data_IF_150440066921
#
_entry.id   IF_150440066921
#
_cell.length_a   1.000
_cell.length_b   1.000
_cell.length_c   1.000
_cell.angle_alpha   90.00
_cell.angle_beta   90.00
_cell.angle_gamma   90.00
#
_symmetry.space_group_name_H-M   'P 1'
#
loop_
_entity.id
_entity.type
_entity.pdbx_description
1 polymer ?
#
# COMPACT_ATOMS: atom_id res chain seq x y z
N UNK A 1 16.56 -33.40 29.80
CA UNK A 1 15.35 -33.30 28.96
C UNK A 1 14.89 -34.64 29.44
N UNK A 2 13.46 -34.60 29.35
CA UNK A 2 12.97 -36.22 29.89
C UNK A 2 12.58 -36.71 29.09
N UNK A 3 12.70 -38.28 28.71
CA UNK A 3 11.85 -38.71 27.20
C UNK A 3 9.98 -38.08 27.60
N UNK A 4 9.59 -38.60 28.15
CA UNK A 4 8.08 -37.85 28.59
C UNK A 4 7.82 -36.00 27.82
N UNK A 5 8.64 -35.04 27.60
CA UNK A 5 8.36 -34.28 27.29
C UNK A 5 8.26 -34.55 25.81
N UNK A 6 9.38 -35.53 25.17
CA UNK A 6 8.97 -35.51 23.51
C UNK A 6 8.04 -36.75 23.26
N UNK A 7 7.15 -37.44 24.23
CA UNK A 7 6.10 -38.17 23.77
C UNK A 7 5.18 -36.88 23.65
N UNK A 8 5.31 -35.76 24.88
CA UNK A 8 3.86 -35.30 24.84
C UNK A 8 3.70 -34.17 24.05
N UNK A 9 5.03 -33.49 23.33
CA UNK A 9 5.24 -32.71 21.93
C UNK A 9 4.16 -33.79 20.66
N UNK A 10 5.02 -34.91 20.70
CA UNK A 10 4.45 -35.56 19.57
C UNK A 10 2.97 -36.20 19.60
N UNK A 11 2.29 -36.17 21.03
CA UNK A 11 1.17 -36.42 21.42
C UNK A 11 -0.01 -35.23 21.09
N UNK A 12 0.71 -33.79 21.63
CA UNK A 12 -0.34 -32.76 21.27
C UNK A 12 -0.41 -32.50 19.70
N UNK A 13 1.43 -32.66 18.89
CA UNK A 13 1.15 -32.54 17.46
C UNK A 13 -0.29 -33.04 16.90
N UNK A 14 -0.43 -34.51 17.42
CA UNK A 14 -1.11 -35.32 16.54
C UNK A 14 -2.51 -35.51 16.73
N UNK A 15 -2.45 -34.29 18.31
CA UNK A 15 -4.14 -34.01 18.67
C UNK A 15 -4.10 -32.99 18.27
N UNK A 16 -3.38 -32.20 17.44
CA UNK A 16 -3.72 -30.65 16.81
C UNK A 16 -4.19 -29.91 18.20
N UNK A 17 -3.55 -30.61 19.24
CA UNK A 17 -3.69 -29.35 20.46
C UNK A 17 -2.92 -28.43 20.64
N UNK A 18 -2.63 -27.26 19.93
CA UNK A 18 -1.76 -25.84 19.61
C UNK A 18 -1.25 -25.27 20.66
N UNK A 19 -2.05 -25.31 21.74
CA UNK A 19 -1.63 -24.45 22.89
C UNK A 19 -1.33 -25.51 24.10
N UNK A 20 -1.45 -27.24 24.32
CA UNK A 20 -0.73 -27.78 25.11
C UNK A 20 0.66 -28.22 24.27
N UNK A 21 0.65 -28.03 22.96
CA UNK A 21 2.08 -28.26 22.34
C UNK A 21 2.84 -27.11 22.78
N UNK A 22 3.21 -25.51 22.56
CA UNK A 22 3.37 -25.08 22.82
C UNK A 22 3.94 -24.84 24.45
N UNK A 23 3.63 -25.22 25.51
CA UNK A 23 3.72 -25.25 26.62
C UNK A 23 4.37 -26.26 26.97
N UNK A 24 4.43 -27.33 26.67
CA UNK A 24 5.48 -28.60 26.98
C UNK A 24 6.70 -27.72 25.95
N UNK A 25 6.79 -26.99 24.82
CA UNK A 25 7.91 -26.77 24.03
C UNK A 25 8.62 -25.45 24.96
N UNK A 26 7.73 -24.63 25.26
CA UNK A 26 8.33 -23.80 26.64
C UNK A 26 8.77 -24.24 27.42
N UNK A 27 8.31 -25.53 28.35
CA UNK A 27 9.26 -26.38 29.99
C UNK A 27 10.53 -26.64 29.29
N UNK A 28 10.60 -27.00 27.41
CA UNK A 28 11.59 -27.77 27.20
C UNK A 28 13.02 -26.71 26.98
N UNK A 29 12.37 -25.78 26.49
CA UNK A 29 13.24 -24.28 26.11
C UNK A 29 13.90 -23.70 27.38
N UNK A 30 12.99 -24.21 28.93
CA UNK A 30 13.10 -23.75 30.13
C UNK A 30 14.67 -24.56 30.70
N UNK A 31 14.03 -26.23 30.70
CA UNK A 31 15.21 -27.16 30.59
C UNK A 31 16.49 -26.48 30.24
N UNK A 32 16.85 -26.10 28.83
CA UNK A 32 17.84 -25.94 27.79
C UNK A 32 18.51 -24.69 28.88
N UNK A 33 18.08 -23.70 29.29
CA UNK A 33 18.21 -22.44 30.15
C UNK A 33 19.04 -22.77 31.35
N UNK A 34 17.85 -23.99 31.97
CA UNK A 34 18.73 -24.32 33.44
C UNK A 34 20.21 -25.44 33.36
N UNK A 35 20.32 -25.95 32.30
CA UNK A 35 21.84 -26.31 31.25
C UNK A 35 22.97 -25.56 30.87
N UNK A 36 22.33 -24.19 31.14
CA UNK A 36 23.58 -23.64 30.46
C UNK A 36 23.57 -23.45 28.78
N UNK A 37 22.04 -24.22 28.25
CA UNK A 37 23.24 -24.18 26.83
C UNK A 37 21.45 -22.95 26.30
N UNK A 38 21.86 -22.14 26.45
CA UNK A 38 21.18 -20.80 25.80
C UNK A 38 20.65 -20.69 24.75
N UNK A 39 22.02 -21.29 23.69
CA UNK A 39 21.38 -20.95 22.40
C UNK A 39 20.22 -22.06 21.71
N UNK A 40 20.06 -22.83 22.47
CA UNK A 40 19.20 -24.20 21.94
C UNK A 40 17.99 -23.54 22.84
N UNK A 41 17.52 -23.16 23.86
CA UNK A 41 17.05 -22.45 24.70
C UNK A 41 16.28 -20.87 24.14
N UNK A 42 17.21 -20.31 23.39
CA UNK A 42 16.47 -19.13 22.75
C UNK A 42 16.12 -19.87 21.00
N UNK A 43 16.93 -20.39 20.58
CA UNK A 43 15.99 -21.23 19.33
C UNK A 43 14.76 -21.48 19.35
N UNK A 44 14.56 -22.47 20.83
CA UNK A 44 13.39 -22.54 20.64
C UNK A 44 12.05 -21.86 21.35
N UNK A 45 12.41 -21.02 21.94
CA UNK A 45 11.98 -19.77 22.10
C UNK A 45 11.18 -19.03 20.80
N UNK A 46 12.15 -18.91 20.00
CA UNK A 46 11.88 -17.83 18.34
C UNK A 46 11.18 -18.92 17.42
N UNK A 47 11.19 -20.10 17.47
CA UNK A 47 10.23 -21.05 17.19
C UNK A 47 8.92 -21.19 17.15
N UNK A 48 8.88 -21.05 18.91
CA UNK A 48 7.61 -20.69 19.84
C UNK A 48 6.63 -19.68 19.77
N UNK A 49 7.67 -18.53 19.54
CA UNK A 49 6.92 -17.61 19.38
C UNK A 49 6.35 -17.09 17.90
N UNK A 50 4.88 -16.93 17.47
CA UNK A 50 4.43 -16.70 16.46
C UNK A 50 4.62 -15.73 15.82
N UNK A 51 5.73 -14.98 16.45
CA UNK A 51 6.82 -13.64 15.65
C UNK A 51 7.40 -14.71 14.70
N UNK A 52 7.13 -14.67 13.22
CA UNK A 52 7.75 -14.92 12.32
C UNK A 52 8.72 -13.39 12.53
N UNK A 53 9.39 -13.03 13.84
CA UNK A 53 9.93 -11.85 14.20
C UNK A 53 11.66 -11.63 12.79
N UNK A 54 11.00 -10.84 12.01
CA UNK A 54 12.59 -10.35 11.81
C UNK A 54 12.85 -9.56 13.60
N UNK A 55 13.48 -10.57 14.28
CA UNK A 55 14.70 -9.61 15.08
C UNK A 55 15.93 -9.81 14.16
N UNK A 56 16.51 -8.45 13.97
CA UNK A 56 17.59 -8.37 13.36
C UNK A 56 18.02 -8.98 14.95
N UNK A 57 19.25 -9.76 15.12
CA UNK A 57 20.04 -9.39 16.09
C UNK A 57 20.44 -8.25 16.45
N UNK A 58 19.96 -7.95 17.51
CA UNK A 58 20.02 -6.18 18.17
C UNK A 58 21.62 -5.99 19.05
N UNK A 59 22.20 -5.74 18.04
CA UNK A 59 23.71 -5.22 18.47
C UNK A 59 23.18 -3.81 19.14
N UNK A 60 22.58 -3.99 20.52
CA UNK A 60 22.16 -2.78 20.99
C UNK A 60 23.12 -1.33 20.80
N UNK A 61 22.52 -0.74 19.76
CA UNK A 61 22.88 0.15 18.86
C UNK A 61 22.78 0.82 17.49
N UNK A 62 22.46 -0.47 16.63
CA UNK A 62 22.03 0.07 15.37
C UNK A 62 20.50 0.49 15.18
N UNK A 63 20.30 1.62 14.75
CA UNK A 63 19.19 2.46 14.27
C UNK A 63 18.67 1.38 13.32
N UNK A 64 17.42 0.99 13.69
CA UNK A 64 16.93 0.45 12.72
C UNK A 64 15.93 1.05 11.53
N UNK A 65 16.59 1.25 10.26
CA UNK A 65 16.05 1.86 8.81
C UNK A 65 14.63 1.13 8.81
N UNK A 66 14.13 0.26 9.02
CA UNK A 66 12.48 0.05 8.51
C UNK A 66 11.47 0.01 9.68
N UNK A 67 10.58 0.16 9.00
CA UNK A 67 8.90 0.04 9.92
C UNK A 67 8.66 -1.48 8.98
N UNK A 68 8.15 -1.85 10.30
CA UNK A 68 7.05 -3.54 9.48
C UNK A 68 5.81 -2.97 9.48
N UNK A 69 5.15 -2.72 8.09
CA UNK A 69 3.84 -2.77 7.84
C UNK A 69 3.13 -3.63 7.79
N UNK A 70 1.62 -3.21 8.43
CA UNK A 70 0.72 -4.37 8.06
C UNK A 70 -0.20 -4.39 6.57
N UNK A 71 -0.08 -5.57 6.37
CA UNK A 71 -0.46 -6.00 5.05
C UNK A 71 -1.81 -6.32 4.97
N UNK A 72 -2.56 -6.47 6.06
CA UNK A 72 -4.09 -6.59 6.46
C UNK A 72 -4.86 -5.14 5.93
N UNK A 73 -4.52 -4.60 5.61
CA UNK A 73 -5.43 -3.43 5.13
C UNK A 73 -6.25 -3.89 4.23
N UNK A 74 -7.76 -3.29 3.66
CA UNK A 74 -8.36 -3.74 2.68
C UNK A 74 -7.30 -3.00 1.21
N UNK A 75 -7.35 -4.17 0.24
CA UNK A 75 -6.91 -3.23 -0.96
C UNK A 75 -7.34 -2.66 -2.14
N UNK A 76 -7.02 -1.43 -2.44
CA UNK A 76 -7.21 -0.32 -3.76
C UNK A 76 -8.00 -1.64 -5.09
N UNK A 77 -9.07 -1.70 -5.88
CA UNK A 77 -9.21 -2.50 -6.96
C UNK A 77 -8.28 -1.71 -7.48
N UNK A 78 -8.11 -2.66 -8.38
CA UNK A 78 -6.67 -1.90 -9.50
C UNK A 78 -7.28 -2.52 -10.72
N UNK A 79 -7.02 -1.41 -11.93
CA UNK A 79 -7.53 -1.70 -13.43
C UNK A 79 -6.72 -3.22 -14.12
N UNK A 80 -7.40 -3.41 -15.14
CA UNK A 80 -6.84 -4.71 -15.42
C UNK A 80 -5.52 -4.95 -16.00
N UNK A 81 -5.14 -3.62 -16.61
CA UNK A 81 -3.65 -3.43 -16.90
C UNK A 81 -2.90 -3.52 -16.17
N UNK A 82 -2.87 -3.42 -14.60
CA UNK A 82 -1.63 -2.99 -13.44
C UNK A 82 -2.25 -4.29 -12.78
N UNK A 83 -3.34 -4.59 -12.97
CA UNK A 83 -3.30 -6.20 -12.41
C UNK A 83 -2.44 -7.67 -13.31
N UNK A 84 -2.53 -7.06 -14.24
CA UNK A 84 -1.57 -7.75 -15.51
C UNK A 84 -0.52 -8.22 -14.89
N UNK A 85 0.17 -6.79 -14.79
CA UNK A 85 1.41 -6.54 -14.18
C UNK A 85 2.07 -7.28 -12.90
N UNK A 86 1.24 -6.93 -12.28
CA UNK A 86 1.06 -7.71 -10.51
C UNK A 86 1.09 -9.13 -10.50
N UNK A 87 0.30 -9.62 -11.63
CA UNK A 87 0.61 -11.15 -11.55
C UNK A 87 1.60 -11.90 -12.63
N UNK A 88 2.33 -10.63 -13.43
CA UNK A 88 3.74 -11.02 -14.18
C UNK A 88 4.68 -11.26 -12.53
N UNK A 89 4.47 -9.84 -12.09
CA UNK A 89 5.47 -9.86 -10.32
C UNK A 89 5.35 -10.85 -9.91
N UNK A 90 4.31 -11.29 -9.29
CA UNK A 90 3.77 -12.64 -8.45
C UNK A 90 4.78 -13.99 -8.97
N UNK A 91 4.10 -14.22 -10.72
CA UNK A 91 4.79 -15.30 -11.37
C UNK A 91 6.43 -15.61 -11.51
N UNK A 92 7.17 -13.86 -12.17
CA UNK A 92 8.66 -13.73 -12.19
C UNK A 92 9.14 -14.28 -10.59
N UNK A 93 8.65 -13.97 -9.73
CA UNK A 93 9.47 -14.00 -8.07
C UNK A 93 8.79 -15.81 -7.86
N UNK A 94 7.84 -16.35 -8.26
CA UNK A 94 7.34 -17.75 -7.69
C UNK A 94 8.35 -18.41 -8.62
N UNK A 95 8.46 -18.23 -9.77
CA UNK A 95 9.66 -19.17 -10.62
C UNK A 95 10.95 -18.76 -10.71
N UNK A 96 11.17 -18.16 -9.44
CA UNK A 96 12.91 -17.93 -9.35
C UNK A 96 13.60 -17.56 -10.40
N UNK A 97 13.29 -16.41 -11.52
CA UNK A 97 13.47 -15.81 -12.97
C UNK A 97 14.49 -15.04 -12.25
N UNK A 98 14.88 -14.80 -11.14
CA UNK A 98 16.19 -14.02 -11.38
C UNK A 98 16.09 -12.21 -11.04
N UNK A 99 14.63 -12.04 -11.48
CA UNK A 99 13.84 -10.73 -11.50
C UNK A 99 12.98 -10.24 -9.73
N UNK A 100 13.44 -9.33 -9.52
CA UNK A 100 13.45 -8.79 -7.96
C UNK A 100 13.33 -7.31 -7.48
N UNK A 101 13.42 -6.82 -8.48
CA UNK A 101 13.56 -5.33 -8.13
C UNK A 101 12.43 -4.34 -9.29
N UNK A 102 11.46 -3.66 -8.60
CA UNK A 102 10.64 -3.68 -9.75
C UNK A 102 10.42 -1.79 -8.68
N UNK A 103 9.98 -0.91 -10.45
CA UNK A 103 10.17 0.46 -10.10
C UNK A 103 8.36 0.63 -10.35
N UNK A 104 7.61 1.70 -9.11
CA UNK A 104 6.34 1.38 -9.43
C UNK A 104 6.47 3.00 -9.76
N UNK A 105 5.82 3.74 -10.80
CA UNK A 105 5.86 4.88 -11.49
C UNK A 105 4.32 5.32 -11.18
N UNK A 106 4.49 7.03 -11.30
CA UNK A 106 3.08 7.27 -11.74
C UNK A 106 2.73 8.36 -10.57
N UNK A 107 1.32 9.18 -10.58
CA UNK A 107 0.80 10.07 -9.89
C UNK A 107 0.72 9.71 -8.27
N UNK A 108 0.65 10.99 -7.44
CA UNK A 108 0.13 10.43 -5.91
C UNK A 108 -1.40 10.01 -6.09
N UNK A 109 -1.23 9.21 -5.12
CA UNK A 109 -3.15 8.65 -5.38
C UNK A 109 -3.13 7.53 -6.12
N UNK A 110 -2.61 6.71 -6.81
CA UNK A 110 -2.68 5.94 -8.06
C UNK A 110 -2.92 4.79 -7.47
N UNK A 111 -2.58 4.45 -5.99
CA UNK A 111 -2.31 3.06 -5.44
C UNK A 111 -1.01 2.52 -5.56
N UNK A 112 0.17 2.50 -5.49
CA UNK A 112 1.58 2.48 -5.52
C UNK A 112 2.17 1.47 -4.54
N UNK A 113 1.92 2.35 -3.21
CA UNK A 113 2.14 2.12 -1.82
C UNK A 113 1.10 0.61 -1.65
N UNK A 114 -0.06 0.48 -1.94
CA UNK A 114 -1.12 -0.59 -1.84
C UNK A 114 -1.05 -1.88 -2.58
N UNK A 115 -0.54 -1.49 -4.27
CA UNK A 115 0.10 -2.52 -4.83
C UNK A 115 0.51 -3.43 -4.23
N UNK A 116 2.02 -2.72 -3.70
CA UNK A 116 2.84 -3.01 -3.27
C UNK A 116 2.28 -4.35 -1.93
N UNK A 117 2.15 -3.56 -0.74
CA UNK A 117 1.26 -4.23 0.24
C UNK A 117 0.45 -5.60 -0.36
N UNK A 118 -0.58 -5.48 -1.14
CA UNK A 118 -1.00 -6.64 -1.62
C UNK A 118 -0.01 -7.70 -2.44
N UNK A 119 1.20 -7.30 -3.36
CA UNK A 119 2.01 -7.91 -3.87
C UNK A 119 2.58 -8.91 -2.59
N UNK A 120 2.68 -8.80 -1.23
CA UNK A 120 3.97 -8.56 -0.43
C UNK A 120 2.61 -9.72 0.49
N UNK A 121 1.10 -9.57 0.73
CA UNK A 121 0.23 -10.57 1.02
C UNK A 121 0.04 -11.59 -0.15
N UNK A 122 0.13 -11.56 -1.22
CA UNK A 122 -0.12 -12.82 -2.26
C UNK A 122 0.85 -13.48 -2.08
N UNK A 123 1.96 -12.92 -2.04
CA UNK A 123 3.43 -13.77 -2.11
C UNK A 123 3.91 -14.49 -0.32
N UNK A 124 2.45 -14.24 0.52
CA UNK A 124 2.72 -14.35 2.02
C UNK A 124 4.04 -14.34 2.85
N UNK A 125 4.78 -12.96 2.32
CA UNK A 125 5.74 -12.26 2.71
C UNK A 125 5.78 -11.55 3.54
N UNK A 126 6.73 -10.79 4.59
CA UNK A 126 6.62 -9.72 5.47
C UNK A 126 7.22 -8.48 4.78
N UNK A 127 6.37 -7.42 4.83
CA UNK A 127 6.14 -6.06 3.97
C UNK A 127 7.44 -5.28 4.83
N UNK A 128 8.30 -4.69 4.62
CA UNK A 128 9.15 -3.81 5.32
C UNK A 128 9.16 -2.41 4.80
N UNK A 129 8.85 -1.59 5.13
CA UNK A 129 9.38 -0.09 4.16
C UNK A 129 10.07 0.78 4.97
N UNK A 130 11.13 1.40 4.09
CA UNK A 130 11.81 2.05 4.62
C UNK A 130 11.98 3.51 4.94
N UNK A 131 11.80 3.93 6.25
CA UNK A 131 12.01 5.43 6.88
C UNK A 131 13.00 5.83 6.30
N UNK A 132 12.66 6.55 5.29
CA UNK A 132 13.92 8.28 4.57
C UNK A 132 14.73 8.70 5.31
N UNK A 133 13.07 9.10 6.81
CA UNK A 133 13.70 10.49 7.98
C UNK A 133 15.05 9.84 8.50
N UNK A 134 15.13 9.01 8.53
CA UNK A 134 15.96 8.30 9.68
C UNK A 134 17.33 7.92 8.54
N UNK A 135 17.22 7.60 7.54
CA UNK A 135 18.67 7.47 6.01
C UNK A 135 18.58 8.73 5.54
N UNK A 136 18.30 10.16 5.69
CA UNK A 136 18.40 11.15 5.55
C UNK A 136 18.80 11.88 6.56
N UNK A 137 19.82 12.06 6.55
CA UNK A 137 20.70 13.11 7.29
C UNK A 137 21.66 14.35 6.90
N UNK A 138 21.27 15.57 7.68
CA UNK A 138 21.57 16.96 7.38
C UNK A 138 22.98 17.14 7.24
N UNK A 139 23.74 16.21 8.03
CA UNK A 139 25.19 15.86 7.92
C UNK A 139 25.89 16.05 6.78
N UNK A 140 27.00 16.33 6.18
CA UNK A 140 28.23 15.90 4.70
C UNK A 140 28.32 14.39 5.04
N UNK A 141 27.81 13.64 4.22
CA UNK A 141 28.22 11.92 3.88
C UNK A 141 27.66 11.03 5.02
N UNK A 142 26.75 11.86 6.13
CA UNK A 142 26.18 10.78 6.88
C UNK A 142 25.01 10.16 6.20
N UNK A 143 24.09 10.77 5.27
CA UNK A 143 23.02 10.20 4.48
C UNK A 143 23.33 9.19 3.50
N UNK A 144 24.75 9.11 3.10
CA UNK A 144 25.46 7.95 2.19
C UNK A 144 25.49 6.99 2.88
N UNK A 145 26.59 6.96 3.98
CA UNK A 145 26.83 6.16 5.38
C UNK A 145 25.41 5.34 5.71
N UNK A 146 24.35 5.91 5.71
CA UNK A 146 22.81 4.99 6.42
C UNK A 146 22.54 4.27 5.23
N UNK A 147 22.62 4.87 4.28
CA UNK A 147 22.55 4.28 3.02
C UNK A 147 23.00 2.87 2.71
N UNK A 148 24.65 3.12 2.95
CA UNK A 148 25.29 1.47 3.02
C UNK A 148 25.07 0.95 4.32
N UNK A 149 24.62 1.23 5.33
CA UNK A 149 24.47 0.55 6.16
C UNK A 149 22.51 -0.61 6.41
N UNK A 150 21.50 0.22 5.64
CA UNK A 150 20.77 0.29 5.29
C UNK A 150 20.30 -0.73 4.15
N UNK A 151 21.46 -1.19 3.16
CA UNK A 151 21.57 -1.94 2.33
C UNK A 151 22.53 -3.07 3.30
N UNK A 152 23.23 -2.89 4.03
CA UNK A 152 23.95 -3.97 4.64
C UNK A 152 22.59 -4.93 5.40
N UNK A 153 21.95 -4.19 6.20
CA UNK A 153 21.06 -4.73 7.09
C UNK A 153 19.80 -5.18 6.27
N UNK A 154 19.52 -4.92 5.09
CA UNK A 154 18.63 -5.93 4.12
C UNK A 154 19.58 -7.26 3.59
N UNK A 155 20.80 -7.48 3.31
CA UNK A 155 21.52 -8.36 3.51
C UNK A 155 21.93 -9.09 4.13
N UNK A 156 21.64 -9.36 5.11
CA UNK A 156 21.77 -9.90 6.53
C UNK A 156 20.51 -10.24 7.47
N UNK A 157 19.94 -9.99 6.20
CA UNK A 157 18.25 -10.22 6.68
C UNK A 157 18.34 -12.19 6.66
N UNK A 158 17.67 -12.67 7.86
CA UNK A 158 17.60 -14.43 7.83
C UNK A 158 17.26 -15.14 7.01
N UNK A 159 15.80 -14.22 6.63
CA UNK A 159 15.09 -15.22 5.46
C UNK A 159 14.72 -14.18 4.30
N UNK A 160 15.50 -13.97 3.52
CA UNK A 160 15.27 -13.23 2.22
C UNK A 160 13.72 -13.67 1.49
N UNK A 161 13.95 -14.89 1.47
CA UNK A 161 13.02 -15.58 0.42
C UNK A 161 11.12 -14.90 1.09
N UNK A 162 11.44 -14.59 2.66
CA UNK A 162 9.71 -13.95 3.46
C UNK A 162 9.77 -12.52 3.33
N UNK A 163 10.81 -11.77 2.29
CA UNK A 163 10.67 -10.57 3.05
C UNK A 163 10.57 -9.69 1.57
N UNK A 164 9.35 -8.54 1.52
CA UNK A 164 9.26 -7.55 0.43
C UNK A 164 10.22 -6.24 1.16
N UNK A 165 10.92 -5.52 0.54
CA UNK A 165 11.41 -4.32 1.08
C UNK A 165 10.63 -3.31 0.51
N UNK A 166 10.03 -2.39 0.74
CA UNK A 166 9.52 -0.73 0.07
C UNK A 166 9.85 0.05 0.30
N UNK A 167 10.59 0.86 -0.81
CA UNK A 167 11.42 1.81 -0.99
C UNK A 167 9.90 3.01 -1.38
N UNK A 168 9.42 3.04 -0.61
CA UNK A 168 8.12 4.67 -0.92
C UNK A 168 8.75 6.07 -0.54
N UNK A 169 8.14 6.60 -2.10
CA UNK A 169 8.98 7.96 -2.23
C UNK A 169 10.53 7.90 -2.79
N UNK A 170 10.64 6.83 -2.97
CA UNK A 170 12.64 7.14 -2.94
C UNK A 170 12.77 8.16 -3.81
N UNK A 171 11.85 8.99 -4.30
CA UNK A 171 12.47 10.40 -4.79
C UNK A 171 12.85 11.17 -3.38
N UNK A 172 12.77 11.28 -2.61
CA UNK A 172 12.90 11.66 -1.13
C UNK A 172 14.70 11.63 -1.43
N UNK A 173 15.36 10.57 -1.65
CA UNK A 173 16.86 10.74 -1.87
C UNK A 173 17.05 12.03 -2.98
N UNK A 174 16.05 12.04 -4.43
CA UNK A 174 16.77 12.59 -5.60
C UNK A 174 16.38 14.27 -5.45
N UNK A 175 15.07 14.85 -4.55
CA UNK A 175 14.60 15.93 -4.56
C UNK A 175 15.45 17.14 -3.70
N UNK A 176 16.47 16.50 -3.09
CA UNK A 176 17.39 17.83 -2.95
C UNK A 176 18.19 18.41 -3.62
N UNK A 177 18.10 18.71 -4.96
CA UNK A 177 18.68 18.97 -6.20
C UNK A 177 18.75 20.00 -6.49
N UNK A 178 18.35 21.22 -5.43
CA UNK A 178 17.67 22.42 -5.68
C UNK A 178 18.77 23.32 -5.20
N UNK A 179 19.80 23.22 -4.26
CA UNK A 179 21.01 24.17 -3.47
C UNK A 179 22.41 23.37 -3.68
N UNK A 180 23.02 24.13 -5.04
CA UNK A 180 24.42 23.71 -5.15
C UNK A 180 25.21 23.52 -4.37
N UNK A 181 25.45 23.48 -3.07
CA UNK A 181 26.56 23.23 -2.44
C UNK A 181 25.93 21.39 -2.05
N UNK A 182 24.62 21.04 -2.29
CA UNK A 182 23.99 19.35 -2.10
C UNK A 182 24.70 18.63 -3.44
N UNK A 183 24.59 19.38 -4.45
CA UNK A 183 24.95 18.18 -6.02
C UNK A 183 26.27 17.01 -5.70
N UNK A 184 27.00 17.45 -4.57
CA UNK A 184 28.39 16.33 -4.57
C UNK A 184 27.41 15.02 -3.19
N UNK A 185 26.83 15.79 -2.85
CA UNK A 185 26.13 14.50 -1.62
C UNK A 185 25.41 13.70 -1.92
N UNK A 186 24.33 14.59 -2.86
CA UNK A 186 23.36 13.70 -3.37
C UNK A 186 23.89 12.76 -4.81
N UNK A 187 25.16 12.78 -5.07
CA UNK A 187 25.86 12.15 -6.22
C UNK A 187 26.40 11.12 -5.46
N UNK A 188 26.66 11.08 -4.15
CA UNK A 188 27.49 10.09 -3.21
C UNK A 188 26.12 8.97 -2.80
N UNK A 189 24.85 9.64 -2.55
CA UNK A 189 23.47 9.31 -2.07
C UNK A 189 23.44 8.71 -3.06
N UNK A 190 22.83 8.90 -4.38
CA UNK A 190 22.69 8.13 -5.62
C UNK A 190 23.70 6.76 -5.73
N UNK A 191 24.82 7.37 -5.75
CA UNK A 191 25.93 6.23 -5.74
C UNK A 191 25.55 4.87 -4.80
N UNK A 192 25.69 4.98 -3.36
CA UNK A 192 25.12 4.00 -2.83
C UNK A 192 24.15 3.61 -2.67
N UNK A 193 22.74 4.22 -3.45
CA UNK A 193 21.72 3.20 -3.91
C UNK A 193 22.33 2.61 -4.68
N UNK A 194 22.81 3.00 -5.78
CA UNK A 194 22.83 2.37 -7.08
C UNK A 194 24.09 1.10 -6.41
N UNK A 195 24.83 1.12 -5.83
CA UNK A 195 25.54 0.25 -5.23
C UNK A 195 25.05 -0.97 -4.78
N UNK A 196 23.99 -0.22 -3.78
CA UNK A 196 23.03 -1.15 -2.72
C UNK A 196 22.24 -1.95 -3.90
N UNK A 197 21.53 -1.58 -4.80
CA UNK A 197 20.99 -1.79 -5.74
C UNK A 197 21.70 -3.56 -6.61
N UNK A 198 22.90 -2.88 -6.96
CA UNK A 198 23.81 -4.52 -7.32
C UNK A 198 23.77 -5.07 -6.73
N UNK A 199 24.37 -5.31 -5.39
CA UNK A 199 24.55 -6.12 -4.39
C UNK A 199 23.43 -6.46 -3.71
N UNK A 200 22.01 -6.42 -3.95
CA UNK A 200 20.89 -6.85 -3.56
C UNK A 200 21.13 -8.75 -3.70
N UNK A 201 20.09 -9.19 -2.35
CA UNK A 201 19.85 -10.61 -2.42
C UNK A 201 18.78 -10.98 -3.19
N UNK A 202 19.24 -11.57 -4.58
CA UNK A 202 18.32 -12.20 -5.39
C UNK A 202 16.88 -12.57 -4.54
N UNK A 203 17.02 -13.14 -3.40
CA UNK A 203 15.63 -13.93 -2.67
C UNK A 203 14.94 -12.54 -2.47
N UNK A 204 15.12 -11.39 -2.05
CA UNK A 204 14.73 -10.10 -1.47
C UNK A 204 14.16 -9.97 -2.38
N UNK A 205 12.48 -9.63 -2.55
CA UNK A 205 11.61 -8.71 -3.17
C UNK A 205 12.07 -7.12 -2.94
N UNK A 206 12.16 -6.11 -3.45
CA UNK A 206 12.60 -5.34 -3.51
C UNK A 206 11.68 -3.90 -4.60
N UNK A 207 10.56 -3.58 -4.26
CA UNK A 207 9.81 -2.72 -4.91
C UNK A 207 10.15 -1.25 -4.37
N UNK A 208 9.94 -0.45 -5.45
CA UNK A 208 10.39 0.87 -5.18
C UNK A 208 9.10 1.72 -5.61
N UNK A 209 8.88 2.89 -5.24
CA UNK A 209 7.09 3.94 -5.51
C UNK A 209 8.46 5.12 -6.29
N UNK A 210 8.07 6.23 -6.95
CA UNK A 210 8.13 7.53 -6.93
C UNK A 210 7.12 7.72 -7.80
N UNK A 211 6.96 9.30 -7.22
CA UNK A 211 6.48 10.47 -8.03
C UNK A 211 6.60 11.19 -9.42
N UNK A 212 8.16 11.24 -9.42
CA UNK A 212 8.64 11.83 -10.13
C UNK A 212 9.48 11.10 -11.43
N UNK A 213 9.10 9.90 -11.70
CA UNK A 213 9.66 8.88 -12.85
C UNK A 213 10.72 10.11 -14.03
N UNK A 214 9.77 11.27 -14.73
CA UNK A 214 10.39 12.08 -15.69
C UNK A 214 12.02 12.41 -15.33
N UNK A 215 12.11 13.10 -13.86
CA UNK A 215 13.05 13.53 -13.49
C UNK A 215 13.92 12.35 -12.47
N UNK A 216 14.05 11.38 -12.87
CA UNK A 216 14.53 10.45 -12.45
C UNK A 216 15.76 9.40 -12.94
N UNK A 217 16.85 9.57 -12.08
CA UNK A 217 17.90 9.47 -12.91
C UNK A 217 17.91 8.01 -13.80
N UNK A 218 18.22 7.75 -14.93
CA UNK A 218 18.59 7.10 -16.06
C UNK A 218 19.59 5.46 -15.31
N UNK A 219 20.61 6.21 -14.67
CA UNK A 219 21.34 5.02 -13.83
C UNK A 219 20.31 3.92 -13.13
N UNK A 220 19.63 4.98 -12.14
CA UNK A 220 18.46 4.29 -11.02
C UNK A 220 17.71 3.63 -11.83
N UNK A 221 16.97 3.86 -12.42
CA UNK A 221 15.96 3.27 -13.04
C UNK A 221 16.53 1.86 -13.99
N UNK A 222 17.85 1.95 -14.66
CA UNK A 222 18.25 0.36 -14.80
C UNK A 222 18.79 -0.58 -13.94
N UNK A 223 18.55 -0.29 -12.80
CA UNK A 223 18.80 -1.34 -11.74
C UNK A 223 17.46 -1.62 -11.53
N UNK A 224 16.53 -1.42 -11.78
CA UNK A 224 15.53 -1.93 -11.98
C UNK A 224 14.64 -3.00 -12.88
N UNK A 225 14.32 -4.61 -12.52
CA UNK A 225 13.84 -5.30 -13.78
C UNK A 225 12.80 -5.14 -14.41
N UNK A 226 12.09 -4.39 -13.77
CA UNK A 226 10.70 -3.80 -14.46
C UNK A 226 10.09 -2.56 -14.00
N UNK A 227 9.64 -1.75 -14.54
CA UNK A 227 8.90 -0.36 -14.49
C UNK A 227 7.41 -0.62 -14.72
N UNK A 228 6.80 -0.09 -13.60
CA UNK A 228 5.35 -0.50 -13.65
C UNK A 228 4.63 1.28 -13.85
N UNK A 229 4.05 1.22 -14.58
CA UNK A 229 3.10 2.43 -14.92
C UNK A 229 1.77 2.66 -14.12
N UNK A 230 1.41 3.29 -13.18
CA UNK A 230 0.67 3.67 -12.30
C UNK A 230 -0.25 4.84 -12.57
N UNK A 231 0.07 5.64 -14.46
CA UNK A 231 -0.43 6.75 -15.11
C UNK A 231 -1.83 6.27 -15.61
N UNK A 232 -1.56 5.05 -16.19
CA UNK A 232 -2.57 4.58 -17.31
C UNK A 232 -3.69 3.95 -16.68
N UNK A 233 -4.83 5.25 -15.95
CA UNK A 233 -6.21 4.64 -15.91
C UNK A 233 -6.86 5.10 -16.80
N UNK A 234 -7.88 4.47 -17.47
CA UNK A 234 -8.66 5.09 -18.52
C UNK A 234 -10.24 5.86 -17.60
N UNK A 235 -10.98 6.61 -17.95
CA UNK A 235 -12.43 7.02 -17.37
C UNK A 235 -12.74 5.84 -16.83
N UNK A 236 -13.17 4.57 -17.45
CA UNK A 236 -13.94 3.34 -17.02
C UNK A 236 -13.26 3.08 -16.26
N UNK A 237 -12.10 2.19 -16.04
CA UNK A 237 -11.46 2.06 -14.67
C UNK A 237 -12.12 3.15 -13.34
N UNK A 238 -11.59 4.03 -14.04
CA UNK A 238 -11.55 4.78 -12.90
C UNK A 238 -13.12 5.08 -11.78
N UNK A 239 -14.10 4.83 -12.87
CA UNK A 239 -15.87 4.82 -12.41
C UNK A 239 -15.63 3.31 -11.94
N UNK A 240 -15.33 2.03 -12.22
CA UNK A 240 -15.96 0.87 -11.89
C UNK A 240 -14.71 1.10 -10.46
N UNK A 241 -13.91 1.75 -10.59
CA UNK A 241 -13.15 1.30 -9.00
C UNK A 241 -13.83 2.20 -8.02
N UNK A 242 -14.33 3.28 -8.60
CA UNK A 242 -15.51 4.09 -7.97
C UNK A 242 -16.64 3.48 -7.48
N UNK A 243 -17.16 2.76 -8.30
CA UNK A 243 -18.26 1.70 -7.73
C UNK A 243 -17.68 0.38 -6.94
N UNK A 244 -16.74 0.23 -6.81
CA UNK A 244 -16.66 -0.90 -5.63
C UNK A 244 -16.19 -0.24 -4.22
N UNK A 245 -15.24 1.06 -4.17
CA UNK A 245 -15.03 1.87 -3.33
C UNK A 245 -16.67 2.34 -2.12
N UNK A 246 -17.44 2.51 -3.08
CA UNK A 246 -18.53 3.23 -2.67
C UNK A 246 -19.55 1.65 -2.34
N UNK A 247 -19.60 0.56 -2.68
CA UNK A 247 -19.99 -0.49 -2.64
C UNK A 247 -19.23 -1.10 -0.82
N UNK A 248 -18.25 -1.40 -0.63
CA UNK A 248 -17.28 -0.83 0.82
C UNK A 248 -18.16 -0.36 1.65
N UNK A 249 -18.00 0.81 1.58
CA UNK A 249 -18.10 1.85 2.50
C UNK A 249 -19.94 1.71 2.27
N UNK A 250 -20.53 1.65 1.74
CA UNK A 250 -21.57 1.42 2.03
C UNK A 250 -22.16 0.28 2.89
N UNK A 251 -21.43 -0.55 2.73
CA UNK A 251 -21.84 -1.64 4.06
C UNK A 251 -21.46 -0.97 5.66
N UNK A 252 -20.49 -0.14 5.28
CA UNK A 252 -19.76 0.97 6.66
C UNK A 252 -21.36 2.18 7.25
N UNK A 253 -21.89 2.69 5.87
CA UNK A 253 -22.78 3.26 6.47
C UNK A 253 -23.94 3.08 6.07
N UNK A 254 -24.59 2.58 6.77
CA UNK A 254 -26.26 1.61 7.02
C UNK A 254 -27.36 2.52 6.21
N UNK A 255 -27.17 3.72 6.65
CA UNK A 255 -28.29 4.59 6.64
C UNK A 255 -28.30 5.46 4.91
N UNK A 256 -27.29 5.24 4.41
CA UNK A 256 -27.18 5.78 2.65
C UNK A 256 -27.76 4.67 2.01
N UNK A 257 -28.57 5.27 1.15
CA UNK A 257 -29.61 3.99 0.26
C UNK A 257 -28.27 3.89 -1.23
N UNK A 258 -28.47 2.45 -1.78
CA UNK A 258 -27.81 2.77 -2.91
C UNK A 258 -28.77 3.00 -3.87
N UNK A 259 -27.67 4.00 -4.78
CA UNK A 259 -28.07 4.27 -6.27
C UNK A 259 -27.08 3.85 -7.13
N UNK A 260 -26.02 3.01 -7.51
CA UNK A 260 -25.13 2.97 -8.20
C UNK A 260 -25.27 3.82 -9.64
N UNK A 261 -26.71 3.47 -10.27
CA UNK A 261 -26.87 3.94 -11.61
C UNK A 261 -26.52 5.78 -11.41
N UNK A 262 -26.81 6.52 -9.98
CA UNK A 262 -26.83 7.98 -10.28
C UNK A 262 -25.24 8.21 -9.67
N UNK A 263 -24.51 7.66 -8.95
CA UNK A 263 -23.59 7.39 -8.61
C UNK A 263 -22.38 7.35 -10.22
N UNK A 264 -22.70 6.23 -10.63
CA UNK A 264 -21.94 6.12 -11.88
C UNK A 264 -21.95 8.01 -13.22
N UNK A 265 -22.73 8.08 -13.46
CA UNK A 265 -23.56 9.37 -13.74
C UNK A 265 -22.28 10.27 -13.32
N UNK A 266 -22.83 10.65 -12.18
CA UNK A 266 -21.62 11.75 -11.30
C UNK A 266 -20.78 11.65 -11.83
N UNK A 267 -19.85 9.86 -11.63
CA UNK A 267 -18.73 10.25 -12.32
C UNK A 267 -18.13 10.46 -13.24
N UNK A 268 -19.00 9.57 -14.25
CA UNK A 268 -18.74 10.20 -16.13
C UNK A 268 -19.12 11.50 -16.25
N UNK A 269 -19.82 12.58 -15.02
CA UNK A 269 -20.21 13.44 -15.48
C UNK A 269 -19.12 14.41 -15.47
N UNK A 270 -18.02 14.05 -14.80
CA UNK A 270 -16.59 15.06 -14.32
C UNK A 270 -15.85 15.37 -15.14
N UNK A 271 -15.06 16.73 -15.46
CA UNK A 271 -14.41 16.53 -16.62
C UNK A 271 -13.43 15.69 -15.97
N UNK A 272 -12.86 15.45 -15.07
CA UNK A 272 -11.72 14.50 -14.67
C UNK A 272 -11.66 13.67 -13.27
N UNK A 273 -11.71 12.39 -13.32
CA UNK A 273 -11.87 11.94 -11.82
C UNK A 273 -10.65 11.46 -11.39
N UNK A 274 -10.77 12.01 -10.23
CA UNK A 274 -9.37 11.47 -9.43
C UNK A 274 -8.76 10.49 -9.56
N UNK A 275 -7.35 10.14 -9.09
CA UNK A 275 -7.18 8.92 -8.80
C UNK A 275 -8.08 8.09 -7.56
N UNK A 276 -7.26 6.47 -7.83
CA UNK A 276 -8.23 6.10 -6.37
C UNK A 276 -8.08 6.57 -5.21
N UNK A 277 -7.12 7.08 -4.92
CA UNK A 277 -6.66 7.72 -3.55
C UNK A 277 -7.56 8.81 -2.99
N UNK A 278 -7.87 9.72 -4.10
CA UNK A 278 -8.69 10.94 -4.19
C UNK A 278 -9.53 10.58 -3.76
N UNK A 279 -10.44 9.79 -5.18
CA UNK A 279 -11.73 9.27 -5.04
C UNK A 279 -12.33 8.62 -4.33
N UNK A 280 -11.36 7.68 -3.24
CA UNK A 280 -12.16 7.00 -2.01
C UNK A 280 -12.34 7.89 -1.26
N UNK A 281 -11.24 9.16 -1.01
CA UNK A 281 -11.28 10.19 0.29
C UNK A 281 -13.00 11.16 -0.25
N UNK A 282 -12.86 11.32 -1.32
CA UNK A 282 -14.24 12.21 -1.71
C UNK A 282 -15.39 11.44 -1.36
N UNK A 283 -15.49 10.23 -2.01
CA UNK A 283 -16.69 9.32 -1.68
C UNK A 283 -16.81 9.10 0.00
N UNK A 284 -15.79 9.09 0.60
CA UNK A 284 -15.61 8.31 1.87
C UNK A 284 -16.46 10.01 2.91
N UNK A 285 -15.95 11.06 2.54
CA UNK A 285 -16.10 12.02 3.07
C UNK A 285 -17.38 12.99 2.65
N UNK A 286 -18.32 12.73 1.41
CA UNK A 286 -19.58 12.78 0.96
C UNK A 286 -20.16 11.57 1.49
N UNK A 287 -20.40 10.73 2.06
CA UNK A 287 -20.64 9.97 2.99
C UNK A 287 -20.93 9.70 4.23
N UNK A 288 -19.46 10.27 4.73
CA UNK A 288 -19.54 11.01 6.43
C UNK A 288 -20.22 12.29 6.89
N UNK A 289 -19.86 13.29 5.80
CA UNK A 289 -20.56 14.59 6.18
C UNK A 289 -22.32 14.45 5.88
N UNK A 290 -22.56 13.34 5.24
CA UNK A 290 -24.49 13.07 4.63
C UNK A 290 -25.01 13.56 6.02
N UNK A 291 -26.44 14.16 5.40
CA UNK A 291 -27.64 13.56 6.50
C UNK A 291 -28.18 12.56 6.72
N UNK A 292 -28.33 11.78 7.90
CA UNK A 292 -28.52 10.48 8.55
C UNK A 292 -29.88 10.20 7.96
N UNK A 293 -30.58 11.35 8.16
CA UNK A 293 -32.25 11.11 7.34
C UNK A 293 -32.76 11.31 6.34
N UNK A 294 -31.01 11.42 5.18
CA UNK A 294 -31.59 11.77 3.90
C UNK A 294 -30.63 10.32 3.13
N UNK A 295 -31.30 9.25 2.68
CA UNK A 295 -30.61 8.15 2.20
C UNK A 295 -29.54 8.85 0.84
N UNK A 296 -29.91 9.68 0.30
CA UNK A 296 -29.19 10.08 -0.74
C UNK A 296 -28.12 11.48 -0.79
N UNK A 297 -27.93 11.55 -0.04
CA UNK A 297 -27.43 13.07 0.68
C UNK A 297 -25.89 13.11 -0.11
N UNK A 298 -25.54 11.91 0.52
CA UNK A 298 -24.10 11.88 0.06
C UNK A 298 -23.85 12.06 -1.69
N UNK A 299 -25.11 11.78 -2.30
CA UNK A 299 -24.74 11.69 -3.73
C UNK A 299 -24.76 13.13 -4.28
N UNK A 300 -25.80 14.08 -3.31
CA UNK A 300 -25.99 15.70 -3.71
C UNK A 300 -24.52 16.08 -3.13
N UNK A 301 -23.92 15.71 -2.25
CA UNK A 301 -22.78 16.25 -2.06
C UNK A 301 -21.27 16.07 -2.85
N UNK A 302 -21.48 15.03 -3.17
CA UNK A 302 -20.79 14.59 -4.33
C UNK A 302 -20.70 14.81 -5.04
N UNK A 303 -22.06 15.46 -6.12
CA UNK A 303 -22.06 16.00 -7.20
C UNK A 303 -21.65 17.35 -6.90
N UNK A 304 -22.02 18.42 -5.62
CA UNK A 304 -21.58 19.35 -5.47
C UNK A 304 -20.13 20.12 -5.08
N UNK A 305 -19.22 18.67 -4.79
CA UNK A 305 -17.74 18.68 -4.70
C UNK A 305 -17.61 18.61 -6.03
N UNK A 306 -17.64 18.03 -6.99
CA UNK A 306 -17.12 17.68 -8.07
C UNK A 306 -17.56 19.77 -9.12
N UNK A 307 -18.66 19.91 -9.15
CA UNK A 307 -18.82 21.04 -9.46
C UNK A 307 -18.56 22.14 -8.79
N UNK A 308 -18.08 22.48 -7.58
CA UNK A 308 -17.92 23.57 -7.13
C UNK A 308 -17.56 24.90 -7.75
N UNK A 309 -17.41 25.25 -9.02
CA UNK A 309 -17.28 26.21 -9.83
C UNK A 309 -18.23 26.47 -10.68
N UNK A 310 -19.32 25.73 -10.88
CA UNK A 310 -20.91 26.46 -11.51
C UNK A 310 -21.67 26.20 -10.00
N UNK A 311 -21.83 28.09 -9.85
CA UNK A 311 -22.77 28.83 -9.36
C UNK A 311 -24.18 28.56 -9.33
N UNK A 312 -24.52 28.27 -10.52
CA UNK A 312 -25.86 28.16 -10.19
C UNK A 312 -25.87 26.24 -11.52
N UNK A 313 -27.09 25.76 -10.69
CA UNK A 313 -27.19 24.16 -11.12
C UNK A 313 -27.91 24.54 -12.17
N UNK A 314 -27.67 24.87 -13.25
CA UNK A 314 -28.70 24.59 -14.68
C UNK A 314 -29.54 23.65 -14.58
N UNK A 315 -30.95 23.15 -14.71
CA UNK A 315 -31.75 22.18 -14.84
C UNK A 315 -31.65 21.79 -16.17
N UNK A 316 -31.72 22.23 -17.21
CA UNK A 316 -31.44 22.33 -18.69
C UNK A 316 -29.71 21.63 -19.10
N UNK A 317 -28.72 22.08 -18.24
CA UNK A 317 -27.69 21.31 -18.21
C UNK A 317 -27.68 19.78 -17.61
N UNK A 318 -28.44 19.53 -16.27
CA UNK A 318 -28.59 18.39 -15.62
C UNK A 318 -29.10 17.11 -17.06
N UNK A 319 -30.12 17.58 -17.46
CA UNK A 319 -31.16 17.03 -18.46
C UNK A 319 -30.26 17.01 -19.54
N UNK A 320 -29.77 17.77 -20.27
CA UNK A 320 -29.19 17.62 -21.48
C UNK A 320 -27.59 16.59 -20.98
N UNK A 321 -27.31 16.25 -20.00
CA UNK A 321 -26.54 14.90 -19.53
C UNK A 321 -27.34 13.70 -19.00
N UNK A 322 -28.11 13.49 -19.04
CA UNK A 322 -29.35 12.58 -19.36
C UNK A 322 -29.31 11.97 -17.89
N UNK A 323 -29.41 13.13 -16.95
CA UNK A 323 -30.21 12.94 -15.69
C UNK A 323 -31.46 12.88 -15.77
N UNK A 324 -32.36 12.13 -15.37
CA UNK A 324 -33.70 11.93 -14.64
C UNK A 324 -34.28 13.15 -14.19
N UNK A 325 -35.97 13.38 -14.18
CA UNK A 325 -36.18 14.34 -13.20
C UNK A 325 -36.10 13.87 -11.64
N UNK A 326 -35.85 12.69 -11.34
CA UNK A 326 -35.65 12.05 -10.17
C UNK A 326 -34.30 12.21 -9.78
N UNK A 327 -33.74 12.34 -10.65
CA UNK A 327 -31.82 12.02 -10.47
C UNK A 327 -31.59 13.53 -10.04
N UNK A 328 -32.30 14.61 -10.88
CA UNK A 328 -32.33 16.33 -9.91
C UNK A 328 -32.75 16.35 -9.21
N UNK A 329 -33.99 15.84 -9.08
CA UNK A 329 -34.52 16.30 -7.73
C UNK A 329 -33.28 15.53 -6.05
N UNK A 330 -32.84 14.54 -6.28
CA UNK A 330 -32.05 13.88 -5.27
C UNK A 330 -30.50 15.15 -5.48
N UNK A 331 -30.05 15.64 -6.69
CA UNK A 331 -29.22 16.45 -6.92
C UNK A 331 -29.25 17.70 -6.27
N UNK A 332 -30.41 18.47 -6.53
CA UNK A 332 -30.63 19.86 -6.22
C UNK A 332 -31.56 19.63 -5.02
N UNK A 333 -31.97 18.80 -4.68
CA UNK A 333 -33.19 19.14 -3.77
C UNK A 333 -34.68 20.17 -4.27
N UNK A 334 -34.61 20.09 -4.96
CA UNK A 334 -35.93 21.02 -6.23
C UNK A 334 -36.80 19.76 -6.10
N UNK A 335 -38.11 19.90 -5.81
CA UNK A 335 -39.04 18.82 -6.06
C UNK A 335 -39.35 18.67 -7.85
N UNK A 336 -39.19 17.00 -7.80
CA UNK A 336 -39.65 16.86 -9.24
C UNK A 336 -40.98 17.36 -9.91
N UNK A 337 -41.99 17.64 -9.31
CA UNK A 337 -42.84 18.66 -10.22
C UNK A 337 -42.62 20.17 -10.22
N UNK A 338 -41.98 20.94 -9.22
CA UNK A 338 -40.90 21.84 -9.98
C UNK A 338 -40.23 21.83 -10.74
N UNK A 339 -38.86 20.92 -11.09
CA UNK A 339 -38.20 20.57 -12.00
C UNK A 339 -38.73 20.68 -13.49
N UNK A 340 -40.01 19.68 -13.39
CA UNK A 340 -40.52 19.58 -14.88
C UNK A 340 -41.33 20.56 -14.92
N UNK A 341 -41.79 21.89 -14.39
CA UNK A 341 -42.36 23.01 -14.56
C UNK A 341 -41.05 24.18 -15.58
N UNK A 342 -40.06 24.05 -14.87
CA UNK A 342 -38.66 25.02 -15.19
C UNK A 342 -38.56 24.50 -16.20
N UNK A 343 -38.30 23.07 -16.54
CA UNK A 343 -37.84 22.50 -17.79
C UNK A 343 -38.83 22.73 -19.21
N UNK A 344 -40.05 23.28 -18.88
CA UNK A 344 -41.09 23.50 -19.81
C UNK A 344 -40.89 24.76 -19.79
N UNK A 345 -40.68 25.83 -19.69
CA UNK A 345 -40.27 27.34 -19.33
C UNK A 345 -38.58 27.24 -20.10
#
# INVERSE_FOLDING_TARGET
MKKKNVLNLIKYYAEKNDAAFRNEAYEIARYFDEVNNYQLSEYIMALLSDTNTFSPQMDSGTEMYFKRVDINAESLPLPDSIKDSVLGIVNAIGHNAGINKFLFEGPPGTGKTETAKQIARILERELFMVDFDLVIDSKLGQTSKNIANLFEEIRNVSHPEKVVVLFDEIDAIAIDRINSNDLREMGRATSSVLKGLDNLNNNVVLIATTNLYKSFDKALTRRFDSVIDFSSYTKEDLVDIGEIILNELLNKFKSAGRNMKLFRKILESMHQIPYPGDLKNLIKTSLAFSDPNNEYDYLKRLYSAVNKHNSETDLKDLQNRGFTLREIEILTGISKSQVSRELKE
#
